data_IF_218823631494
#
_entry.id   IF_218823631494
#
_cell.length_a   1.000
_cell.length_b   1.000
_cell.length_c   1.000
_cell.angle_alpha   90.00
_cell.angle_beta   90.00
_cell.angle_gamma   90.00
#
_symmetry.space_group_name_H-M   'P 1'
#
loop_
_entity.id
_entity.type
_entity.pdbx_description
1 polymer ?
#
# COMPACT_ATOMS: atom_id res chain seq x y z
N UNK A 1 16.46 -1.64 8.53
CA UNK A 1 15.29 -1.07 9.79
C UNK A 1 14.72 -0.44 8.69
N UNK A 2 14.73 1.03 7.73
CA UNK A 2 14.30 1.93 7.44
C UNK A 2 13.81 1.20 6.16
N UNK A 3 12.97 1.45 5.26
CA UNK A 3 12.27 1.42 4.08
C UNK A 3 12.01 2.52 3.22
N UNK A 4 12.00 3.05 2.17
CA UNK A 4 11.68 3.98 1.03
C UNK A 4 11.25 3.23 -0.30
N UNK A 5 9.76 4.00 -0.53
CA UNK A 5 9.31 3.20 -2.10
C UNK A 5 9.83 3.96 -2.81
N UNK A 6 10.28 3.61 -3.97
CA UNK A 6 10.81 4.44 -4.85
C UNK A 6 9.47 4.94 -6.19
N UNK A 7 8.94 4.07 -6.21
CA UNK A 7 7.95 4.11 -7.35
C UNK A 7 6.67 3.43 -7.11
N UNK A 8 5.51 3.23 -7.29
CA UNK A 8 4.06 2.44 -7.51
C UNK A 8 3.59 2.63 -8.85
N UNK A 9 3.46 2.02 -9.60
CA UNK A 9 2.66 1.78 -10.53
C UNK A 9 1.49 0.90 -10.08
N UNK A 10 -0.01 1.79 -9.91
CA UNK A 10 -1.10 1.27 -9.68
C UNK A 10 -2.17 1.25 -11.02
N UNK A 11 -2.79 0.22 -11.38
CA UNK A 11 -3.30 -0.03 -12.52
C UNK A 11 -4.66 -0.75 -12.09
N UNK A 12 -6.18 0.13 -11.96
CA UNK A 12 -7.20 -0.72 -11.44
C UNK A 12 -8.18 0.01 -12.77
N UNK A 13 -9.28 -1.41 -12.70
CA UNK A 13 -10.38 -1.86 -13.52
C UNK A 13 -11.90 -0.84 -12.63
N UNK A 14 -11.86 0.76 -13.18
CA UNK A 14 -12.76 0.81 -13.19
C UNK A 14 -14.32 0.88 -13.98
N UNK A 15 -14.35 0.19 -15.11
CA UNK A 15 -14.88 -0.04 -16.53
C UNK A 15 -14.78 1.02 -17.22
N UNK A 16 -15.92 1.88 -17.54
CA UNK A 16 -16.20 3.28 -18.27
C UNK A 16 -15.74 4.77 -17.07
N UNK A 17 -14.72 5.06 -17.59
CA UNK A 17 -14.23 6.30 -16.70
C UNK A 17 -15.06 7.41 -16.92
N UNK A 18 -15.99 7.74 -15.80
CA UNK A 18 -17.22 8.88 -15.75
C UNK A 18 -16.77 10.07 -15.87
N UNK A 19 -15.66 10.49 -15.03
CA UNK A 19 -14.21 11.35 -14.97
C UNK A 19 -12.99 10.98 -14.90
N UNK A 20 -12.23 10.74 -15.66
CA UNK A 20 -10.96 10.38 -15.66
C UNK A 20 -10.04 11.00 -14.61
N UNK A 21 -9.99 12.29 -14.57
CA UNK A 21 -9.18 13.17 -13.46
C UNK A 21 -9.51 12.94 -11.98
N UNK A 22 -10.76 12.11 -11.88
CA UNK A 22 -11.16 11.59 -10.51
C UNK A 22 -10.75 10.68 -10.76
N UNK A 23 -10.86 9.73 -11.56
CA UNK A 23 -10.44 8.23 -11.37
C UNK A 23 -8.73 8.05 -11.28
N UNK A 24 -7.97 9.16 -11.87
CA UNK A 24 -6.32 9.20 -11.57
C UNK A 24 -6.54 9.55 -10.50
N UNK A 25 -7.20 10.78 -9.65
CA UNK A 25 -6.91 11.09 -8.45
C UNK A 25 -7.51 10.35 -7.52
N UNK A 26 -8.28 8.85 -7.62
CA UNK A 26 -8.43 8.19 -6.72
C UNK A 26 -7.17 6.79 -6.80
N UNK A 27 -6.73 6.97 -7.91
CA UNK A 27 -6.05 5.39 -7.60
C UNK A 27 -4.35 6.39 -7.17
N UNK A 28 -3.97 7.52 -7.12
CA UNK A 28 -3.21 8.58 -6.79
C UNK A 28 -3.17 8.11 -5.06
N UNK A 29 -4.07 8.71 -4.10
CA UNK A 29 -5.15 8.20 -3.07
C UNK A 29 -4.87 7.02 -2.59
N UNK A 30 -5.16 6.21 -3.36
CA UNK A 30 -5.29 4.43 -2.97
C UNK A 30 -3.60 4.13 -2.56
N UNK A 31 -2.58 4.50 -3.67
CA UNK A 31 -0.92 3.98 -3.55
C UNK A 31 -0.43 4.97 -2.34
N UNK A 32 -0.94 6.25 -2.07
CA UNK A 32 -0.66 7.33 -0.63
C UNK A 32 -1.15 6.46 0.19
N UNK A 33 -2.20 5.97 0.64
CA UNK A 33 -3.24 5.40 1.66
C UNK A 33 -2.24 4.23 2.05
N UNK A 34 -1.72 3.79 0.55
CA UNK A 34 -1.05 2.02 0.87
C UNK A 34 0.49 2.36 1.71
N UNK A 35 0.99 3.33 1.30
CA UNK A 35 2.11 3.82 1.67
C UNK A 35 2.07 3.99 3.50
N UNK A 36 1.31 4.68 3.74
CA UNK A 36 0.12 5.03 4.87
C UNK A 36 0.33 3.68 5.63
N UNK A 37 -0.61 2.92 5.50
CA UNK A 37 -1.28 1.45 5.94
C UNK A 37 0.30 0.24 6.17
N UNK A 38 0.81 0.69 4.90
CA UNK A 38 2.51 -0.26 4.71
C UNK A 38 3.81 0.31 5.71
N UNK A 39 3.77 1.18 6.28
CA UNK A 39 5.18 1.55 6.76
C UNK A 39 5.03 2.85 8.16
N UNK A 40 3.70 3.17 8.17
CA UNK A 40 3.25 4.23 9.43
C UNK A 40 2.36 3.92 10.13
N UNK A 41 1.25 4.03 9.89
CA UNK A 41 -0.13 3.71 9.97
C UNK A 41 -0.32 2.77 11.08
N UNK A 42 -0.94 2.91 12.70
CA UNK A 42 -0.98 2.31 13.66
C UNK A 42 -1.91 2.89 14.72
N UNK A 43 -2.71 2.62 15.41
CA UNK A 43 -3.62 2.66 16.48
C UNK A 43 -3.56 1.94 17.52
N UNK A 44 -2.43 2.59 18.59
CA UNK A 44 -2.13 1.82 19.71
C UNK A 44 -3.05 2.16 20.83
N UNK A 45 -3.55 0.96 21.48
CA UNK A 45 -4.55 0.81 22.44
C UNK A 45 -3.66 0.35 23.68
N UNK A 46 -4.49 0.95 24.64
CA UNK A 46 -3.76 0.68 25.86
C UNK A 46 -5.14 0.35 27.13
N UNK A 47 -5.53 -0.65 27.56
CA UNK A 47 -6.51 -0.37 29.05
C UNK A 47 -7.72 0.05 28.32
N UNK A 48 -8.26 -0.40 26.59
CA UNK A 48 -9.36 0.04 26.09
C UNK A 48 -9.14 1.60 25.58
N UNK A 49 -8.34 2.24 25.76
CA UNK A 49 -7.93 3.91 25.24
C UNK A 49 -6.72 3.17 23.96
N UNK A 50 -7.10 4.50 22.70
CA UNK A 50 -6.40 5.28 22.39
C UNK A 50 -5.12 5.68 23.01
N UNK A 51 -4.13 5.21 22.88
CA UNK A 51 -2.63 5.92 23.76
C UNK A 51 -1.64 6.88 22.53
N UNK A 52 -2.38 6.92 20.94
CA UNK A 52 -1.31 8.39 20.30
C UNK A 52 -2.49 8.57 19.31
N UNK A 53 -3.74 9.14 20.06
CA UNK A 53 -5.17 9.70 18.94
C UNK A 53 -4.41 11.26 18.43
N UNK A 54 -3.37 11.79 18.10
CA UNK A 54 -2.73 12.90 17.42
C UNK A 54 -2.22 12.52 16.82
N UNK A 55 -2.08 13.59 15.41
CA UNK A 55 -1.48 13.46 14.40
C UNK A 55 0.36 13.27 14.50
N UNK A 56 0.65 13.69 15.64
CA UNK A 56 1.89 13.72 16.22
C UNK A 56 2.44 12.12 16.37
N UNK A 57 1.70 11.14 16.72
CA UNK A 57 1.77 10.35 17.39
C UNK A 57 1.53 8.75 15.90
N UNK A 58 0.51 9.42 15.83
CA UNK A 58 0.05 8.41 14.66
C UNK A 58 0.36 9.19 13.61
N UNK A 59 1.56 8.17 12.80
CA UNK A 59 1.53 9.00 11.74
C UNK A 59 1.93 8.59 10.48
N UNK A 60 1.05 9.44 9.65
CA UNK A 60 0.76 9.70 8.31
C UNK A 60 2.00 10.02 7.38
N UNK A 61 1.73 9.63 6.08
CA UNK A 61 3.01 10.11 5.14
C UNK A 61 3.09 11.47 5.12
N UNK A 62 4.27 12.14 4.78
CA UNK A 62 4.38 12.89 4.17
C UNK A 62 4.58 13.09 3.19
N UNK A 63 4.40 14.59 2.31
CA UNK A 63 4.71 14.25 0.81
C UNK A 63 6.55 14.39 0.54
N UNK A 64 7.53 13.87 1.39
CA UNK A 64 8.90 13.31 0.99
C UNK A 64 8.49 12.19 1.05
N UNK A 65 7.37 11.53 2.04
CA UNK A 65 7.49 9.78 2.04
C UNK A 65 6.87 8.82 0.83
N UNK A 66 6.18 9.80 -0.10
CA UNK A 66 5.04 9.91 -1.28
C UNK A 66 6.07 9.30 -2.67
N UNK A 67 6.13 8.01 -3.02
CA UNK A 67 6.98 7.55 -4.21
C UNK A 67 6.42 8.35 -5.58
N UNK A 68 7.21 8.44 -6.74
CA UNK A 68 6.82 8.40 -8.46
C UNK A 68 5.89 7.96 -8.38
N UNK A 69 4.42 8.11 -8.19
CA UNK A 69 3.70 7.41 -9.28
C UNK A 69 3.05 6.96 -10.66
N UNK A 70 2.34 6.43 -10.93
CA UNK A 70 2.01 5.95 -12.32
C UNK A 70 0.85 5.32 -11.98
N UNK A 71 -0.24 6.19 -12.56
CA UNK A 71 -1.82 5.32 -12.89
C UNK A 71 -1.95 4.80 -13.90
N UNK A 72 -2.87 3.70 -14.20
CA UNK A 72 -3.05 3.14 -15.28
C UNK A 72 -5.34 2.91 -15.01
N UNK A 73 -5.92 2.99 -15.49
CA UNK A 73 -7.28 3.38 -15.74
C UNK A 73 -7.31 2.03 -16.92
N UNK A 74 -7.88 0.87 -16.12
CA UNK A 74 -8.26 -0.24 -17.33
C UNK A 74 -9.40 0.28 -17.53
N UNK A 75 -9.89 0.06 -18.74
CA UNK A 75 -11.07 0.24 -19.57
C UNK A 75 -12.04 -1.35 -19.90
N UNK A 76 -12.37 -1.57 -18.73
CA UNK A 76 -13.66 -3.08 -19.08
C UNK A 76 -15.14 -2.79 -18.81
N UNK A 77 -16.13 -2.81 -19.98
CA UNK A 77 -17.59 -2.11 -19.64
C UNK A 77 -17.89 -3.24 -18.82
N UNK A 78 -19.13 -2.51 -17.85
CA UNK A 78 -19.68 -3.04 -16.92
C UNK A 78 -21.15 -3.26 -17.33
N UNK A 79 -21.43 -4.11 -18.04
CA UNK A 79 -22.92 -4.25 -18.52
C UNK A 79 -23.99 -3.46 -17.54
N UNK A 80 -23.82 -3.57 -16.31
CA UNK A 80 -24.86 -3.72 -14.99
C UNK A 80 -24.79 -2.52 -14.70
N UNK A 81 -23.48 -1.48 -14.92
CA UNK A 81 -22.98 -0.16 -14.51
C UNK A 81 -23.60 1.06 -15.27
N UNK A 82 -23.42 2.14 -14.64
CA UNK A 82 -23.96 3.18 -15.33
C UNK A 82 -22.91 3.80 -16.23
N UNK A 83 -23.10 3.74 -17.60
CA UNK A 83 -22.85 4.23 -18.70
C UNK A 83 -21.22 3.05 -18.80
N UNK A 84 -21.50 1.85 -18.42
CA UNK A 84 -20.20 1.14 -18.17
C UNK A 84 -19.39 0.92 -16.94
N UNK A 85 -19.41 1.83 -15.64
CA UNK A 85 -18.58 2.16 -15.28
C UNK A 85 -18.75 1.15 -14.21
N UNK A 86 -18.18 0.80 -13.14
CA UNK A 86 -17.50 0.21 -11.80
C UNK A 86 -16.92 1.37 -10.69
N UNK A 87 -16.86 0.40 -9.74
CA UNK A 87 -15.91 1.57 -8.54
C UNK A 87 -14.49 1.88 -8.21
N UNK A 88 -13.96 2.97 -7.95
CA UNK A 88 -12.68 3.11 -8.32
C UNK A 88 -11.77 3.34 -6.65
N UNK A 89 -12.67 3.57 -5.81
CA UNK A 89 -12.45 4.32 -4.47
C UNK A 89 -11.83 3.11 -3.34
N UNK A 90 -11.89 1.85 -3.38
CA UNK A 90 -11.02 1.29 -2.61
C UNK A 90 -10.26 -0.08 -3.21
N UNK A 91 -10.66 -0.67 -4.05
CA UNK A 91 -9.89 -2.12 -4.98
C UNK A 91 -8.61 -2.16 -4.97
N UNK A 92 -7.98 -0.84 -5.30
CA UNK A 92 -6.16 -0.69 -5.47
C UNK A 92 -5.60 -0.65 -4.22
N UNK A 93 -6.15 -0.36 -3.34
CA UNK A 93 -5.34 0.10 -2.10
C UNK A 93 -4.65 -1.31 -1.34
N UNK A 94 -5.42 -2.45 -1.29
CA UNK A 94 -5.07 -3.80 -0.84
C UNK A 94 -4.06 -4.47 -1.24
N UNK A 95 -4.01 -4.43 -2.87
CA UNK A 95 -3.22 -4.90 -3.50
C UNK A 95 -1.86 -3.88 -3.87
N UNK A 96 -1.89 -2.71 -3.57
CA UNK A 96 -0.36 -1.47 -3.29
C UNK A 96 0.37 -2.18 -1.87
N UNK A 97 -0.55 -2.22 -0.42
CA UNK A 97 0.27 -2.76 0.47
C UNK A 97 1.22 -3.97 0.20
N UNK A 98 -0.07 -5.27 -0.02
CA UNK A 98 0.78 -6.44 -0.43
C UNK A 98 2.03 -6.13 -1.41
N UNK A 99 1.46 -4.84 -2.10
CA UNK A 99 3.37 -5.02 -3.25
C UNK A 99 4.26 -4.51 -2.64
N UNK A 100 4.06 -3.42 -1.70
CA UNK A 100 5.00 -2.75 -1.03
C UNK A 100 5.79 -4.16 -0.06
N UNK A 101 5.06 -5.14 0.49
CA UNK A 101 5.29 -5.92 1.57
C UNK A 101 6.33 -6.87 0.37
N UNK A 102 5.95 -7.33 0.02
CA UNK A 102 6.43 -8.20 -1.80
C UNK A 102 7.90 -7.45 -1.96
N UNK A 103 7.78 -6.52 -2.38
CA UNK A 103 8.56 -5.40 -2.36
C UNK A 103 10.01 -5.51 -1.74
N UNK A 104 9.41 -5.49 -0.41
CA UNK A 104 10.33 -5.33 1.25
C UNK A 104 11.10 -6.69 0.74
N UNK A 105 9.86 -7.85 1.09
CA UNK A 105 10.01 -9.18 1.28
C UNK A 105 11.56 -9.82 0.06
N UNK A 106 11.35 -9.26 -0.63
CA UNK A 106 12.32 -9.47 -2.17
C UNK A 106 13.95 -8.95 -2.03
N UNK A 107 13.19 -6.92 -1.38
CA UNK A 107 14.89 -6.76 -0.82
C UNK A 107 15.60 -7.38 0.34
N UNK A 108 15.13 -7.80 1.54
CA UNK A 108 15.82 -8.12 2.72
C UNK A 108 15.76 -9.84 2.69
N UNK A 109 14.66 -10.10 1.69
CA UNK A 109 14.86 -12.21 2.09
C UNK A 109 14.63 -12.36 3.16
N UNK A 110 13.43 -11.86 3.71
CA UNK A 110 12.54 -11.86 4.91
C UNK A 110 11.06 -11.95 4.49
N UNK A 111 10.11 -12.46 5.18
CA UNK A 111 9.17 -11.93 5.22
C UNK A 111 8.51 -11.21 6.56
N UNK A 112 7.51 -10.50 6.25
CA UNK A 112 6.81 -9.14 7.29
C UNK A 112 5.55 -9.89 7.43
N UNK A 113 4.78 -10.09 8.47
CA UNK A 113 3.07 -10.58 8.45
C UNK A 113 2.17 -9.43 9.14
N UNK A 114 3.00 -8.69 9.67
CA UNK A 114 2.61 -7.66 10.74
C UNK A 114 2.58 -6.37 9.93
N UNK A 115 1.63 -5.74 9.69
CA UNK A 115 1.20 -4.08 9.69
C UNK A 115 1.57 -3.39 10.92
N UNK A 116 1.90 -1.92 10.76
CA UNK A 116 2.80 -1.57 9.82
C UNK A 116 3.87 -2.34 9.93
N UNK A 117 5.05 -2.31 8.68
CA UNK A 117 6.34 -3.12 8.35
C UNK A 117 7.36 -1.38 9.37
N UNK A 118 7.21 -1.42 10.40
CA UNK A 118 7.86 -0.22 11.17
C UNK A 118 9.34 -0.87 10.96
N UNK A 119 10.73 -0.04 10.95
CA UNK A 119 11.85 0.33 11.02
C UNK A 119 12.59 -1.08 11.71
N UNK A 120 11.52 -1.28 13.53
CA UNK A 120 12.19 -2.00 13.99
C UNK A 120 11.54 -3.67 13.53
N UNK A 121 10.55 -3.76 13.29
CA UNK A 121 9.87 -5.26 12.60
C UNK A 121 11.09 -5.39 11.51
N UNK A 122 11.05 -4.52 10.35
CA UNK A 122 12.10 -4.77 9.38
C UNK A 122 13.64 -5.63 10.32
N UNK A 123 14.31 -4.31 10.83
CA UNK A 123 15.49 -4.62 11.80
C UNK A 123 15.67 -6.19 12.40
N UNK A 124 14.48 -6.56 12.71
CA UNK A 124 13.96 -8.10 13.54
C UNK A 124 14.30 -8.94 12.58
N UNK A 125 13.19 -8.84 11.40
CA UNK A 125 13.41 -9.37 9.98
C UNK A 125 14.80 -10.15 9.28
N UNK A 126 15.52 -8.85 9.25
CA UNK A 126 16.78 -8.76 8.87
C UNK A 126 17.86 -9.79 9.38
N UNK A 127 17.46 -10.01 11.33
CA UNK A 127 18.51 -11.34 11.67
C UNK A 127 17.77 -12.77 11.24
N UNK A 128 16.76 -13.04 10.39
CA UNK A 128 16.30 -14.16 10.35
C UNK A 128 15.81 -14.22 9.23
N UNK A 129 17.01 -14.13 8.14
CA UNK A 129 16.86 -13.61 6.76
C UNK A 129 17.09 -15.24 5.44
N UNK A 130 16.77 -16.31 5.60
CA UNK A 130 16.71 -17.33 5.02
C UNK A 130 15.44 -17.24 4.21
N UNK A 131 15.01 -16.56 4.12
CA UNK A 131 13.44 -16.86 2.94
C UNK A 131 13.54 -16.96 1.64
N UNK A 132 14.15 -16.19 1.08
CA UNK A 132 14.49 -16.68 -0.09
C UNK A 132 15.09 -17.91 -0.66
N UNK A 133 15.93 -18.09 -0.07
CA UNK A 133 16.82 -19.64 -0.03
C UNK A 133 15.56 -20.92 0.01
N UNK A 134 14.08 -20.70 0.13
CA UNK A 134 13.04 -21.62 0.22
C UNK A 134 11.91 -20.87 -0.64
N UNK A 135 12.79 -20.23 -1.27
CA UNK A 135 11.33 -19.67 -2.66
C UNK A 135 10.85 -20.68 -3.42
N UNK A 136 9.99 -21.47 -4.09
CA UNK A 136 9.65 -21.68 -4.68
C UNK A 136 10.06 -21.24 -6.33
N UNK A 137 11.17 -21.82 -7.00
CA UNK A 137 11.59 -21.07 -7.61
C UNK A 137 11.31 -22.96 -8.84
N UNK A 138 10.79 -22.04 -9.83
CA UNK A 138 10.32 -23.05 -10.78
C UNK A 138 11.49 -23.76 -11.75
#
# INVERSE_FOLDING_TARGET
GKVKVIEITIADDCGTDINPLNVEGQLESQAVMAVGDALFEEIITKEGRVINPTLADYKIPGVLDIPKLTTISVQDYEAKGPFGAKEVGEAARGAAIAAIANAICNAIGARIYCLPMTPEKILEALKHSDYINNWPTE
#
